data_IF_923628603785
#
_entry.id   IF_923628603785
#
_cell.length_a   1.000
_cell.length_b   1.000
_cell.length_c   1.000
_cell.angle_alpha   90.00
_cell.angle_beta   90.00
_cell.angle_gamma   90.00
#
_symmetry.space_group_name_H-M   'P 1'
#
loop_
_entity.id
_entity.type
_entity.pdbx_description
1 polymer ?
#
# COMPACT_ATOMS: atom_id res chain seq x y z
N UNK A 1 22.47 -6.16 10.30
CA UNK A 1 21.28 -6.38 9.46
C UNK A 1 19.33 -6.58 9.40
N UNK A 2 19.48 -7.55 10.36
CA UNK A 2 17.91 -7.59 10.73
C UNK A 2 17.59 -6.43 11.27
N UNK A 3 18.11 -5.87 12.27
CA UNK A 3 17.91 -4.64 13.11
C UNK A 3 17.61 -3.53 12.25
N UNK A 4 18.00 -3.08 11.10
CA UNK A 4 18.18 -1.81 10.51
C UNK A 4 16.87 -2.16 9.41
N UNK A 5 16.71 -3.66 8.95
CA UNK A 5 15.57 -3.88 8.06
C UNK A 5 14.19 -3.63 8.62
N UNK A 6 14.19 -4.05 10.15
CA UNK A 6 13.04 -3.98 10.92
C UNK A 6 12.96 -2.47 11.16
N UNK A 7 13.77 -1.78 11.34
CA UNK A 7 13.38 0.05 11.35
C UNK A 7 12.72 0.45 10.65
N UNK A 8 13.38 0.23 9.48
CA UNK A 8 12.99 0.79 7.55
C UNK A 8 11.31 0.55 7.90
N UNK A 9 10.88 -1.07 8.07
CA UNK A 9 9.57 -1.04 8.36
C UNK A 9 8.64 -0.71 8.64
N UNK A 10 9.51 -0.21 9.86
CA UNK A 10 8.76 0.55 11.21
C UNK A 10 8.11 1.53 10.50
N UNK A 11 9.13 2.36 10.02
CA UNK A 11 8.83 3.60 9.36
C UNK A 11 7.75 3.63 8.15
N UNK A 12 7.78 2.79 7.77
CA UNK A 12 6.82 2.28 6.14
C UNK A 12 5.00 2.80 7.01
N UNK A 13 4.10 3.47 6.70
CA UNK A 13 2.77 3.60 7.13
C UNK A 13 2.21 2.58 6.26
N UNK A 14 1.08 2.16 7.39
CA UNK A 14 0.61 0.93 7.03
C UNK A 14 -0.90 1.57 6.27
N UNK A 15 -0.95 2.48 6.03
CA UNK A 15 -2.03 2.65 5.38
C UNK A 15 -1.84 4.23 4.95
N UNK A 16 -2.01 4.18 3.14
CA UNK A 16 -2.06 5.47 2.59
C UNK A 16 -3.17 5.43 1.67
N UNK A 17 -4.26 6.33 1.95
CA UNK A 17 -5.21 6.48 0.88
C UNK A 17 -5.43 7.84 0.71
N UNK A 18 -6.20 8.70 -0.31
CA UNK A 18 -6.60 9.63 -0.16
C UNK A 18 -8.37 9.66 0.57
N UNK A 19 -8.14 11.11 1.07
CA UNK A 19 -9.11 11.92 2.29
C UNK A 19 -10.76 11.36 2.00
N UNK A 20 -10.99 10.96 0.54
CA UNK A 20 -12.23 11.16 0.11
C UNK A 20 -12.25 10.31 -1.59
N UNK A 21 -13.46 10.01 -1.74
CA UNK A 21 -14.21 9.75 -3.12
C UNK A 21 -14.08 8.41 -3.49
N UNK A 22 -14.06 8.39 -4.26
CA UNK A 22 -13.91 6.52 -4.81
C UNK A 22 -12.69 6.13 -6.20
N UNK A 23 -11.67 5.69 -5.48
CA UNK A 23 -10.26 5.74 -6.13
C UNK A 23 -9.99 3.83 -6.19
N UNK A 24 -8.70 3.69 -6.70
CA UNK A 24 -8.31 2.07 -6.93
C UNK A 24 -7.52 1.72 -5.48
N UNK A 25 -7.03 0.41 -5.48
CA UNK A 25 -6.03 0.73 -4.27
C UNK A 25 -5.50 -0.78 -4.44
N UNK A 26 -3.94 -0.86 -3.48
CA UNK A 26 -3.62 -2.36 -4.06
C UNK A 26 -3.11 -2.88 -2.27
N UNK A 27 -3.07 -4.24 -1.89
CA UNK A 27 -2.65 -4.58 -0.74
C UNK A 27 -1.27 -4.96 -1.38
N UNK A 28 -0.64 -4.58 -0.59
CA UNK A 28 0.98 -5.07 -0.93
C UNK A 28 1.77 -5.61 0.37
N UNK A 29 2.37 -6.35 0.71
CA UNK A 29 3.03 -7.70 1.72
C UNK A 29 4.48 -6.42 1.40
N UNK A 30 4.94 -6.16 2.33
CA UNK A 30 6.51 -5.80 2.37
C UNK A 30 7.61 -6.10 3.31
N UNK A 31 8.78 -6.73 2.60
CA UNK A 31 9.74 -7.54 3.60
C UNK A 31 10.70 -6.67 3.40
N UNK A 32 11.60 -6.88 4.60
CA UNK A 32 13.28 -6.61 5.32
C UNK A 32 13.66 -7.40 5.73
N UNK A 33 15.08 -7.99 5.16
CA UNK A 33 15.68 -8.93 5.35
C UNK A 33 16.03 -9.19 6.71
N UNK A 34 15.83 -10.37 7.18
CA UNK A 34 15.53 -10.92 8.91
C UNK A 34 14.74 -10.16 9.55
N UNK A 35 13.73 -9.38 8.88
CA UNK A 35 12.18 -8.99 9.98
C UNK A 35 10.95 -9.74 9.01
N UNK A 36 9.79 -9.93 10.36
CA UNK A 36 8.61 -10.21 9.63
C UNK A 36 8.55 -9.15 8.88
N UNK A 37 7.49 -10.17 7.96
CA UNK A 37 6.66 -9.16 6.98
C UNK A 37 5.77 -8.39 7.53
N UNK A 38 5.25 -7.09 6.58
CA UNK A 38 3.87 -6.85 7.12
C UNK A 38 2.68 -6.06 5.92
N UNK A 39 1.76 -5.90 6.33
CA UNK A 39 0.98 -5.74 4.96
C UNK A 39 0.44 -4.49 4.92
N UNK A 40 0.41 -3.42 3.92
CA UNK A 40 0.48 -2.33 3.79
C UNK A 40 -0.45 -1.76 2.26
N UNK A 41 -1.25 -0.94 2.57
CA UNK A 41 -2.39 -0.29 1.83
C UNK A 41 -2.02 0.73 1.07
N UNK A 42 -2.64 1.07 -0.30
CA UNK A 42 -2.11 2.05 -1.30
C UNK A 42 -3.26 2.30 -1.75
N UNK A 43 -3.44 3.54 -1.75
CA UNK A 43 -4.82 3.99 -2.67
C UNK A 43 -5.12 5.45 -3.12
N UNK A 44 -5.24 5.96 -4.62
CA UNK A 44 -4.92 7.27 -5.13
C UNK A 44 -5.91 7.31 -5.98
N UNK A 45 -6.71 8.29 -6.31
CA UNK A 45 -7.15 8.52 -7.24
C UNK A 45 -6.67 9.64 -8.26
N UNK A 46 -5.17 9.64 -8.22
CA UNK A 46 -4.56 9.64 -9.20
C UNK A 46 -3.75 8.26 -10.25
N UNK A 47 -4.06 7.26 -9.87
CA UNK A 47 -3.96 6.32 -10.38
C UNK A 47 -4.96 5.60 -11.25
N UNK A 48 -4.55 5.70 -12.61
CA UNK A 48 -5.31 4.90 -13.61
C UNK A 48 -5.54 3.39 -13.50
N UNK A 49 -4.59 2.76 -13.24
CA UNK A 49 -4.14 1.32 -13.06
C UNK A 49 -3.66 1.39 -11.40
N UNK A 50 -4.11 -0.33 -11.20
CA UNK A 50 -3.30 -0.84 -9.46
C UNK A 50 -1.96 -0.82 -9.95
N UNK A 51 -1.75 -1.02 -11.20
CA UNK A 51 0.22 -1.43 -11.41
C UNK A 51 0.60 0.19 -11.11
N UNK A 52 0.08 1.42 -11.54
CA UNK A 52 1.20 2.32 -11.06
C UNK A 52 0.76 2.73 -9.85
N UNK A 53 -0.01 2.42 -9.02
CA UNK A 53 0.30 2.23 -7.10
C UNK A 53 1.26 1.23 -6.85
N UNK A 54 0.99 -0.11 -7.62
CA UNK A 54 2.65 -0.79 -7.19
C UNK A 54 3.58 -0.65 -7.67
N UNK A 55 3.54 0.17 -8.85
CA UNK A 55 5.02 0.07 -9.25
C UNK A 55 5.68 1.43 -8.38
N UNK A 56 4.98 2.87 -7.99
CA UNK A 56 5.40 3.79 -7.27
C UNK A 56 5.89 3.18 -6.05
N UNK A 57 5.11 2.35 -5.49
CA UNK A 57 4.93 2.00 -3.96
C UNK A 57 6.50 1.01 -3.96
N UNK A 58 6.35 0.23 -4.75
CA UNK A 58 8.03 -0.52 -4.81
C UNK A 58 9.15 0.10 -5.18
N UNK A 59 9.36 1.26 -6.07
CA UNK A 59 10.22 2.23 -6.09
C UNK A 59 10.64 2.73 -4.71
N UNK A 60 9.57 3.81 -3.88
CA UNK A 60 9.69 3.86 -2.67
C UNK A 60 10.29 3.06 -1.82
N UNK A 61 9.85 1.68 -1.56
CA UNK A 61 10.19 0.96 -1.14
C UNK A 61 11.79 0.11 -0.93
N UNK A 62 12.13 0.03 -2.02
CA UNK A 62 13.37 -0.52 -3.19
C UNK A 62 14.52 0.49 -2.26
N UNK A 63 14.35 1.92 -2.59
CA UNK A 63 15.02 3.09 -1.89
C UNK A 63 15.50 3.07 -0.31
N UNK A 64 14.73 1.91 0.52
CA UNK A 64 14.64 1.83 1.64
C UNK A 64 15.65 0.21 1.84
N UNK A 65 15.86 -0.67 0.89
CA UNK A 65 16.42 -1.50 0.93
C UNK A 65 15.25 -2.52 1.16
N UNK A 66 14.04 -2.49 1.37
CA UNK A 66 12.70 -3.37 1.13
C UNK A 66 12.23 -3.88 0.00
N UNK A 67 12.15 -4.99 -0.11
CA UNK A 67 11.32 -5.46 -1.36
C UNK A 67 9.49 -5.95 -1.30
N UNK A 68 8.63 -6.07 -1.81
CA UNK A 68 7.19 -6.09 -1.72
C UNK A 68 6.46 -6.65 -2.42
N UNK A 69 5.64 -7.70 -2.54
CA UNK A 69 5.17 -8.52 -3.20
C UNK A 69 3.51 -7.62 -3.40
N UNK A 70 2.61 -7.60 -4.57
CA UNK A 70 1.59 -7.38 -4.59
C UNK A 70 0.65 -8.86 -4.29
N UNK A 71 -0.60 -8.71 -3.10
CA UNK A 71 -1.38 -9.67 -3.15
C UNK A 71 -2.88 -9.08 -3.40
N UNK A 72 -2.66 -7.95 -4.14
CA UNK A 72 -4.12 -8.18 -4.79
C UNK A 72 -4.45 -6.69 -4.64
N UNK A 73 -5.75 -6.31 -4.96
CA UNK A 73 -6.40 -4.81 -5.05
C UNK A 73 -7.86 -4.94 -5.43
N UNK A 74 -8.27 -3.42 -5.49
CA UNK A 74 -9.78 -3.51 -5.37
C UNK A 74 -10.24 -1.84 -5.78
N UNK A 75 -10.78 -1.47 -5.27
CA UNK A 75 -11.44 0.00 -5.23
C UNK A 75 -12.19 0.33 -3.67
N UNK A 76 -11.67 1.40 -3.50
CA UNK A 76 -12.27 2.13 -1.87
C UNK A 76 -12.54 3.38 -2.71
N UNK A 77 -14.26 3.34 -1.57
CA UNK A 77 -15.17 4.00 -1.24
C UNK A 77 -14.57 4.99 -0.16
N UNK A 78 -14.18 6.18 -0.07
CA UNK A 78 -13.84 6.99 1.12
C UNK A 78 -15.26 8.00 1.26
N UNK A 79 -15.65 7.99 2.39
CA UNK A 79 -16.80 8.84 2.29
C UNK A 79 -16.64 9.67 3.77
N UNK A 80 -15.74 10.64 3.91
CA UNK A 80 -15.68 10.88 5.34
C UNK A 80 -16.72 11.59 6.00
N UNK A 81 -17.42 12.06 5.18
CA UNK A 81 -18.93 12.99 5.68
C UNK A 81 -19.69 11.42 6.63
N UNK A 82 -19.73 10.28 5.92
CA UNK A 82 -20.36 9.17 6.57
C UNK A 82 -19.55 8.48 7.13
N UNK A 83 -18.19 8.83 7.93
CA UNK A 83 -17.69 8.25 8.55
C UNK A 83 -17.13 6.72 8.17
N UNK A 84 -16.77 6.58 6.72
CA UNK A 84 -17.13 5.17 5.55
C UNK A 84 -16.42 5.14 4.97
N UNK A 85 -15.27 3.81 4.72
CA UNK A 85 -14.40 3.85 3.91
C UNK A 85 -15.16 2.49 3.55
N UNK A 86 -15.61 1.95 2.36
CA UNK A 86 -16.09 0.69 1.56
C UNK A 86 -15.19 0.35 0.79
N UNK A 87 -14.56 -0.58 0.74
CA UNK A 87 -13.66 -1.96 0.25
C UNK A 87 -14.11 -2.71 -0.51
N UNK A 88 -14.11 -3.11 -1.76
CA UNK A 88 -14.86 -3.70 -2.82
C UNK A 88 -13.87 -4.07 -4.17
N UNK A 89 -14.76 -4.66 -5.35
CA UNK A 89 -13.84 -5.21 -6.35
C UNK A 89 -12.51 -6.30 -6.50
N UNK A 90 -12.08 -6.03 -7.34
CA UNK A 90 -10.81 -6.88 -7.51
C UNK A 90 -9.91 -6.26 -8.53
N UNK A 91 -8.47 -6.28 -8.57
CA UNK A 91 -7.42 -5.92 -9.84
C UNK A 91 -7.97 -6.86 -11.02
N UNK A 92 -7.55 -6.52 -12.04
CA UNK A 92 -7.41 -6.97 -13.32
C UNK A 92 -5.76 -6.96 -13.62
#
# INVERSE_FOLDING_TARGET
AAVMAAEALSRVPDVQIDGDGVFKYVLVRVRGAGAPAKDVVRGHGWAEYHADLFERTAEELARHGLSCECLGGGRVSHRPEERKIHVYGYSV
#
